data_IF_889300683731
#
_entry.id   IF_889300683731
#
_cell.length_a   1.000
_cell.length_b   1.000
_cell.length_c   1.000
_cell.angle_alpha   90.00
_cell.angle_beta   90.00
_cell.angle_gamma   90.00
#
_symmetry.space_group_name_H-M   'P 1'
#
loop_
_entity.id
_entity.type
_entity.pdbx_description
1 polymer ?
#
# COMPACT_ATOMS: atom_id res chain seq x y z
N UNK A 1 5.82 -13.82 26.59
CA UNK A 1 5.66 -12.63 25.57
C UNK A 1 3.83 -11.85 25.36
N UNK A 2 4.19 -10.52 25.35
CA UNK A 2 2.53 -10.46 25.05
C UNK A 2 2.45 -10.06 23.56
N UNK A 3 2.72 -10.34 22.58
CA UNK A 3 2.55 -10.47 21.62
C UNK A 3 2.51 -11.90 21.29
N UNK A 4 1.17 -12.18 20.28
CA UNK A 4 1.34 -13.56 19.77
C UNK A 4 1.59 -13.22 18.24
N UNK A 5 2.65 -13.67 17.86
CA UNK A 5 2.84 -13.81 16.13
C UNK A 5 2.57 -14.35 15.41
N UNK A 6 1.69 -15.31 15.95
CA UNK A 6 0.57 -16.32 14.37
C UNK A 6 -0.65 -15.26 14.42
N UNK A 7 -1.04 -13.97 15.18
CA UNK A 7 -1.82 -13.35 14.93
C UNK A 7 -1.88 -11.75 15.26
N UNK A 8 -1.25 -11.80 14.12
CA UNK A 8 -1.59 -10.08 13.39
C UNK A 8 -2.51 -9.46 12.54
N UNK A 9 -2.80 -9.07 12.57
CA UNK A 9 -3.48 -7.75 11.42
C UNK A 9 -3.37 -6.46 11.37
N UNK A 10 -3.35 -5.93 10.13
CA UNK A 10 -3.08 -4.49 9.97
C UNK A 10 -4.40 -3.85 9.57
N UNK A 11 -4.68 -2.58 9.97
CA UNK A 11 -5.58 -2.07 9.37
C UNK A 11 -5.61 -0.78 9.07
N UNK A 12 -6.23 -0.10 8.20
CA UNK A 12 -5.49 1.27 7.50
C UNK A 12 -7.09 1.76 6.93
N UNK A 13 -6.97 3.05 7.01
CA UNK A 13 -7.59 4.07 6.30
C UNK A 13 -6.85 4.39 5.03
N UNK A 14 -7.22 5.42 3.62
CA UNK A 14 -6.60 6.01 2.84
C UNK A 14 -5.33 5.25 2.68
N UNK A 15 -4.03 6.18 2.66
CA UNK A 15 -2.73 6.20 2.59
C UNK A 15 -2.61 4.80 3.61
N UNK A 16 -2.98 4.88 4.65
CA UNK A 16 -2.77 3.29 5.66
C UNK A 16 -3.78 2.44 5.14
N UNK A 17 -5.03 2.19 3.84
CA UNK A 17 -5.23 1.44 3.38
C UNK A 17 -4.46 1.13 2.23
N UNK A 18 -3.76 1.72 1.53
CA UNK A 18 -3.07 1.44 0.52
C UNK A 18 -1.64 0.59 1.19
N UNK A 19 -1.17 1.28 2.34
CA UNK A 19 -0.10 0.50 2.81
C UNK A 19 -0.82 -1.07 3.37
N UNK A 20 -1.75 -0.63 3.88
CA UNK A 20 -2.59 -2.21 4.20
C UNK A 20 -2.52 -3.34 3.02
N UNK A 21 -3.00 -3.02 1.66
CA UNK A 21 -2.65 -3.48 0.56
C UNK A 21 -1.62 -4.05 0.29
N UNK A 22 -0.69 -2.93 0.29
CA UNK A 22 1.01 -3.46 0.25
C UNK A 22 1.56 -4.45 1.13
N UNK A 23 1.07 -4.39 2.68
CA UNK A 23 1.89 -5.89 3.69
C UNK A 23 1.32 -6.56 3.47
N UNK A 24 -0.12 -7.01 3.12
CA UNK A 24 -0.95 -8.62 2.61
C UNK A 24 0.25 -8.99 1.34
N UNK A 25 0.23 -8.32 0.53
CA UNK A 25 0.92 -8.71 -0.95
C UNK A 25 1.68 -8.61 -0.41
N UNK A 26 2.98 -8.50 0.18
CA UNK A 26 4.17 -8.01 -0.27
C UNK A 26 5.32 -9.13 1.03
N UNK A 27 3.97 -9.15 2.26
CA UNK A 27 4.55 -9.92 3.37
C UNK A 27 3.16 -10.82 4.11
N UNK A 28 2.79 -11.75 3.07
CA UNK A 28 1.68 -12.49 3.26
C UNK A 28 1.80 -13.77 4.17
N UNK A 29 3.20 -14.02 4.83
CA UNK A 29 3.06 -14.63 5.86
C UNK A 29 3.79 -13.64 7.81
N UNK A 30 3.25 -12.33 7.07
CA UNK A 30 3.50 -11.56 8.38
C UNK A 30 2.01 -11.51 9.00
N UNK A 31 1.01 -11.03 7.85
CA UNK A 31 -0.34 -10.50 8.70
C UNK A 31 -1.01 -11.21 8.65
N UNK A 32 -1.89 -12.11 8.88
CA UNK A 32 -3.16 -12.92 9.02
C UNK A 32 -4.60 -12.29 8.55
N UNK A 33 -4.44 -11.32 8.79
CA UNK A 33 -6.00 -10.20 7.93
C UNK A 33 -5.57 -9.17 8.24
N UNK A 34 -5.78 -8.29 6.66
CA UNK A 34 -5.86 -6.76 6.12
C UNK A 34 -6.83 -6.19 6.20
N UNK A 35 -7.13 -5.43 6.66
CA UNK A 35 -8.38 -4.50 6.67
C UNK A 35 -8.42 -2.91 5.70
N UNK A 36 -8.25 -3.02 4.87
CA UNK A 36 -8.05 -1.76 3.94
C UNK A 36 -9.36 -0.66 3.22
N UNK A 37 -9.51 0.09 3.93
CA UNK A 37 -10.72 1.30 3.67
C UNK A 37 -10.30 2.23 2.73
N UNK A 38 -10.71 2.78 1.92
CA UNK A 38 -10.42 4.00 0.86
C UNK A 38 -9.06 4.13 0.57
N UNK A 39 -8.59 2.43 -0.21
CA UNK A 39 -7.02 2.80 -0.58
C UNK A 39 -7.59 3.58 -1.83
N UNK A 40 -5.69 4.11 -2.14
CA UNK A 40 -5.43 4.07 -3.65
C UNK A 40 -5.01 3.13 -3.94
N UNK A 41 -5.18 2.27 -5.12
CA UNK A 41 -4.71 0.98 -5.10
C UNK A 41 -3.32 1.16 -6.58
N UNK A 42 -3.82 2.41 -6.99
CA UNK A 42 -2.88 2.75 -8.10
C UNK A 42 -2.53 4.20 -8.37
N UNK A 43 -1.22 4.75 -8.23
CA UNK A 43 -0.99 5.84 -7.57
C UNK A 43 -1.52 6.94 -8.92
N UNK A 44 -1.92 6.14 -10.16
CA UNK A 44 -1.95 7.13 -11.33
C UNK A 44 -3.47 7.30 -11.74
N UNK A 45 -3.89 6.73 -10.31
CA UNK A 45 -5.82 7.40 -10.11
C UNK A 45 -6.15 8.52 -8.91
N UNK A 46 -4.88 8.91 -8.59
CA UNK A 46 -5.04 9.90 -7.53
C UNK A 46 -5.00 11.08 -8.24
N UNK A 47 -5.13 12.05 -7.84
CA UNK A 47 -4.48 13.37 -7.97
C UNK A 47 -3.21 13.84 -8.01
N UNK A 48 -3.04 14.51 -9.17
CA UNK A 48 -1.61 14.93 -9.65
C UNK A 48 -0.46 15.85 -8.05
N UNK A 49 -1.40 16.84 -7.68
CA UNK A 49 -0.98 17.79 -6.89
C UNK A 49 0.09 16.59 -5.89
N UNK A 50 -1.37 15.67 -5.39
CA UNK A 50 -0.07 14.84 -4.22
C UNK A 50 0.77 13.95 -4.54
N UNK A 51 0.31 13.32 -5.44
CA UNK A 51 1.35 12.22 -6.05
C UNK A 51 2.85 12.83 -6.80
N UNK A 52 2.91 13.48 -7.54
CA UNK A 52 3.79 14.27 -8.50
C UNK A 52 4.47 14.86 -7.26
N UNK A 53 4.06 15.99 -5.99
CA UNK A 53 4.84 16.43 -4.83
C UNK A 53 5.81 15.19 -3.92
N UNK A 54 4.94 14.16 -3.84
CA UNK A 54 5.89 13.21 -3.18
C UNK A 54 6.70 11.89 -3.87
N UNK A 55 6.11 11.74 -5.29
CA UNK A 55 6.58 10.49 -5.76
C UNK A 55 7.31 11.20 -6.97
N UNK A 56 7.32 12.26 -7.33
CA UNK A 56 7.69 12.74 -8.63
C UNK A 56 7.27 12.27 -10.02
N UNK A 57 7.56 13.08 -11.11
CA UNK A 57 6.42 12.57 -12.37
C UNK A 57 6.69 11.47 -12.53
N UNK A 58 5.86 10.33 -12.98
CA UNK A 58 5.95 9.36 -13.35
C UNK A 58 6.52 8.86 -14.39
N UNK A 59 6.49 9.10 -15.41
CA UNK A 59 8.01 9.52 -16.68
C UNK A 59 9.06 9.21 -16.30
N UNK A 60 9.45 9.90 -15.15
CA UNK A 60 10.76 9.77 -14.59
C UNK A 60 11.17 8.68 -13.24
N UNK A 61 9.98 8.52 -13.05
CA UNK A 61 9.91 7.47 -11.59
C UNK A 61 8.84 6.61 -12.05
N UNK A 62 9.06 6.13 -13.10
CA UNK A 62 8.10 4.59 -13.50
C UNK A 62 8.11 3.41 -12.41
N UNK A 63 9.52 3.19 -12.16
CA UNK A 63 9.67 1.56 -11.54
C UNK A 63 8.77 1.99 -9.67
N UNK A 64 9.26 3.85 -9.23
CA UNK A 64 8.77 3.93 -7.96
C UNK A 64 6.62 3.73 -7.71
N UNK A 65 6.42 4.53 -8.70
CA UNK A 65 5.18 4.66 -9.44
C UNK A 65 4.65 3.06 -9.26
N UNK A 66 4.85 2.52 -9.62
CA UNK A 66 4.39 0.84 -10.15
C UNK A 66 4.82 0.02 -8.85
N UNK A 67 5.85 0.22 -8.02
CA UNK A 67 5.91 -0.64 -6.57
C UNK A 67 5.51 0.16 -5.47
N UNK A 68 4.81 1.29 -5.40
CA UNK A 68 4.23 2.05 -4.72
C UNK A 68 2.44 1.86 -4.85
N UNK A 69 2.35 1.42 -6.12
CA UNK A 69 1.08 0.82 -6.33
C UNK A 69 0.35 -0.51 -5.85
N UNK A 70 -0.53 -0.73 -4.57
CA UNK A 70 -0.65 -2.02 -4.28
C UNK A 70 -1.10 -2.89 -5.04
N UNK A 71 -1.79 -2.50 -6.55
CA UNK A 71 -2.37 -3.09 -7.41
C UNK A 71 -1.84 -3.72 -8.24
N UNK A 72 -0.48 -3.92 -8.55
CA UNK A 72 0.34 -4.60 -9.04
C UNK A 72 0.89 -5.54 -8.72
N UNK A 73 0.86 -6.08 -7.34
CA UNK A 73 0.96 -6.80 -6.30
C UNK A 73 0.63 -8.05 -6.13
N UNK A 74 -0.91 -8.08 -6.60
CA UNK A 74 -2.16 -8.57 -6.54
C UNK A 74 -1.63 -10.38 -7.35
#
# INVERSE_FOLDING_TARGET
PYVDPTRIVIWGWSGGGSSTLNAIFRYPDVYNVGMSVAPVPDLRYYDTIYQERYGGLPQDHPEEWKQSSPGVHM
#
